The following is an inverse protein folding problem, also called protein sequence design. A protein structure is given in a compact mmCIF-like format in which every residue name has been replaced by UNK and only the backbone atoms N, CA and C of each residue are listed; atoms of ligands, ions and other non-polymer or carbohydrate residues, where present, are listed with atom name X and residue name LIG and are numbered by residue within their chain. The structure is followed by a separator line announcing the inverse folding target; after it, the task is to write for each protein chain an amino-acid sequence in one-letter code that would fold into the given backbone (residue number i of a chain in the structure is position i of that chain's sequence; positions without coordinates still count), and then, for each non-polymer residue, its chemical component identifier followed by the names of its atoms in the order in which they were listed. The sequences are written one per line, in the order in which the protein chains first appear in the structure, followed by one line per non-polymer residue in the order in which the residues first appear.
data_IF_150136505539
#
_entry.id   IF_150136505539
#
_cell.length_a   1.000
_cell.length_b   1.000
_cell.length_c   1.000
_cell.angle_alpha   90.00
_cell.angle_beta   90.00
_cell.angle_gamma   90.00
#
_symmetry.space_group_name_H-M   'P 1'
#
loop_
_entity.id
_entity.type
_entity.pdbx_description
1 polymer ?
#
# COMPACT_ATOMS: atom_id res chain seq x y z
N UNK A 1 -4.78 4.76 11.66
CA UNK A 1 -5.51 3.79 11.06
C UNK A 1 -5.74 3.07 12.69
N UNK A 2 -7.07 2.68 12.86
CA UNK A 2 -8.13 1.80 13.54
C UNK A 2 -7.75 0.44 13.32
N UNK A 3 -7.85 -0.43 14.86
CA UNK A 3 -7.17 -2.09 14.47
C UNK A 3 -8.15 -2.48 13.71
N UNK A 4 -9.59 -2.46 12.99
CA UNK A 4 -10.64 -2.58 12.19
C UNK A 4 -9.51 -2.72 10.86
N UNK A 5 -9.39 -1.77 10.71
CA UNK A 5 -8.12 -1.08 9.00
C UNK A 5 -6.93 -1.75 9.09
N UNK A 6 -6.19 -1.75 10.41
CA UNK A 6 -5.16 -2.41 9.90
C UNK A 6 -5.52 -3.73 9.78
N UNK A 7 -5.91 -4.52 10.40
CA UNK A 7 -6.88 -6.54 10.32
C UNK A 7 -7.33 -6.04 8.50
N UNK A 8 -8.18 -5.03 8.09
CA UNK A 8 -8.63 -4.91 6.63
C UNK A 8 -7.88 -5.29 6.00
N UNK A 9 -6.71 -4.19 5.50
CA UNK A 9 -5.55 -3.88 4.86
C UNK A 9 -4.80 -4.85 4.66
N UNK A 10 -4.15 -5.29 6.09
CA UNK A 10 -3.67 -6.40 5.77
C UNK A 10 -3.59 -7.78 5.20
N UNK A 11 -5.22 -8.27 4.97
CA UNK A 11 -5.82 -9.33 5.01
C UNK A 11 -6.01 -9.42 3.20
N UNK A 12 -6.47 -7.81 2.70
CA UNK A 12 -6.45 -7.34 1.51
C UNK A 12 -5.20 -8.18 0.42
N UNK A 13 -4.48 -7.47 1.59
CA UNK A 13 -2.72 -7.32 0.97
C UNK A 13 -2.44 -8.89 1.01
N UNK A 14 -2.52 -9.49 1.95
CA UNK A 14 -2.31 -11.00 1.92
C UNK A 14 -2.94 -11.47 0.80
N UNK A 15 -4.17 -11.42 0.55
CA UNK A 15 -4.92 -12.04 -0.53
C UNK A 15 -4.29 -11.50 -2.20
N UNK A 16 -3.71 -10.38 -2.08
CA UNK A 16 -3.60 -10.02 -3.41
C UNK A 16 -1.64 -11.05 -3.53
N UNK A 17 -0.93 -10.98 -2.62
CA UNK A 17 0.03 -11.36 -2.66
C UNK A 17 0.26 -13.18 -2.62
N UNK A 18 -0.44 -13.53 -2.32
CA UNK A 18 -0.79 -15.04 -2.61
C UNK A 18 -0.71 -15.21 -4.21
N UNK A 19 -1.76 -14.44 -5.01
CA UNK A 19 -1.54 -14.53 -6.53
C UNK A 19 -0.39 -14.39 -7.06
N UNK A 20 -0.37 -15.33 -8.00
CA UNK A 20 0.90 -15.67 -8.62
C UNK A 20 1.33 -14.03 -9.53
N UNK A 21 2.90 -13.63 -9.85
CA UNK A 21 2.81 -12.69 -10.83
C UNK A 21 1.68 -12.39 -11.94
N UNK A 22 1.46 -11.36 -12.27
CA UNK A 22 0.50 -11.32 -13.49
C UNK A 22 -0.07 -9.68 -13.52
N UNK A 23 -0.38 -9.57 -14.13
CA UNK A 23 -1.17 -8.44 -14.65
C UNK A 23 -2.07 -8.32 -13.75
N UNK A 24 -3.10 -8.53 -13.51
CA UNK A 24 -4.33 -8.62 -12.75
C UNK A 24 -4.11 -8.96 -11.31
N UNK A 25 -2.86 -8.99 -10.65
CA UNK A 25 -2.07 -8.86 -9.57
C UNK A 25 -1.58 -7.71 -9.55
N UNK A 26 -0.86 -7.51 -10.31
CA UNK A 26 -0.49 -5.68 -10.79
C UNK A 26 -1.41 -4.42 -10.09
N UNK A 27 -2.54 -5.17 -11.14
CA UNK A 27 -3.69 -3.82 -10.84
C UNK A 27 -4.44 -3.91 -9.89
N UNK A 28 -4.63 -4.96 -9.34
CA UNK A 28 -4.86 -4.97 -7.61
C UNK A 28 -4.04 -4.50 -6.60
N UNK A 29 -2.78 -4.88 -6.86
CA UNK A 29 -1.54 -3.75 -5.95
C UNK A 29 -1.90 -2.36 -6.13
N UNK A 30 -1.53 -1.90 -7.82
CA UNK A 30 -2.18 -0.72 -7.65
C UNK A 30 -3.57 0.01 -7.29
N UNK A 31 -4.75 -0.85 -7.21
CA UNK A 31 -5.77 -0.40 -6.81
C UNK A 31 -5.32 -0.12 -5.66
N UNK A 32 -4.88 -0.94 -4.65
CA UNK A 32 -5.12 -1.06 -3.06
C UNK A 32 -3.81 0.27 -2.58
N UNK A 33 -3.11 0.34 -3.34
CA UNK A 33 -1.82 1.74 -3.33
C UNK A 33 -3.15 2.91 -3.30
N UNK A 34 -3.92 3.01 -4.63
CA UNK A 34 -4.43 4.25 -5.18
C UNK A 34 -5.95 4.30 -3.77
N UNK A 35 -6.11 3.15 -3.36
CA UNK A 35 -7.40 2.99 -2.12
C UNK A 35 -6.66 3.98 -0.67
N UNK A 36 -5.19 3.89 -0.37
CA UNK A 36 -4.47 4.20 0.49
C UNK A 36 -4.67 5.31 0.05
N UNK A 37 -3.87 5.85 -1.37
CA UNK A 37 -3.55 7.47 -1.48
C UNK A 37 -5.31 8.17 -0.95
N UNK A 38 -5.83 7.83 -1.34
CA UNK A 38 -7.06 8.37 -1.36
C UNK A 38 -8.11 8.65 0.19
N UNK A 39 -7.77 7.33 0.71
CA UNK A 39 -8.41 7.15 2.31
C UNK A 39 -7.58 8.40 3.35
N UNK A 40 -6.16 7.96 3.20
CA UNK A 40 -5.69 9.25 3.58
C UNK A 40 -4.59 10.28 3.98
N UNK A 41 -5.05 10.58 2.27
CA UNK A 41 -4.68 11.78 1.47
C UNK A 41 -2.83 11.95 1.69
N UNK A 42 -2.62 10.80 0.94
CA UNK A 42 -1.02 10.58 0.84
C UNK A 42 -0.80 11.99 0.32
N UNK A 43 0.47 12.69 0.66
CA UNK A 43 0.78 13.83 -0.16
C UNK A 43 1.98 13.71 -1.16
N UNK A 44 1.77 13.81 -2.53
CA UNK A 44 3.28 13.32 -3.19
C UNK A 44 3.92 14.43 -2.74
N UNK A 45 4.45 15.60 -2.36
CA UNK A 45 5.57 16.19 -2.08
C UNK A 45 6.40 15.52 -0.93
N UNK A 46 7.81 15.72 -1.75
CA UNK A 46 8.91 15.06 -0.80
C UNK A 46 8.84 15.37 0.75
N UNK A 47 8.65 17.07 1.52
CA UNK A 47 8.73 17.54 2.61
C UNK A 47 7.65 17.04 3.36
N UNK A 48 6.23 17.07 2.35
CA UNK A 48 4.56 16.46 3.24
C UNK A 48 4.93 15.40 3.47
N UNK A 49 5.29 14.21 2.63
CA UNK A 49 6.01 12.60 2.86
C UNK A 49 6.48 12.39 3.71
N UNK A 50 7.83 13.19 4.16
CA UNK A 50 7.75 12.83 5.53
C UNK A 50 7.15 12.82 7.14
N UNK A 51 7.16 14.26 7.06
CA UNK A 51 5.87 14.84 8.42
C UNK A 51 4.41 13.46 8.22
N UNK A 52 4.22 12.85 7.09
CA UNK A 52 3.08 12.29 6.53
C UNK A 52 3.46 10.79 7.28
N UNK A 53 4.77 10.21 7.11
CA UNK A 53 5.35 9.20 7.23
C UNK A 53 5.42 8.76 9.01
N UNK A 54 6.01 9.89 9.63
CA UNK A 54 6.22 10.06 10.96
C UNK A 54 4.35 10.23 11.69
N UNK A 55 3.81 10.64 10.81
CA UNK A 55 2.44 10.43 11.91
C UNK A 55 1.72 9.01 11.17
N UNK A 56 1.48 8.40 10.12
CA UNK A 56 0.94 7.79 9.64
C UNK A 56 1.86 6.37 9.23
N UNK A 57 2.77 6.15 10.11
CA UNK A 57 3.76 4.78 9.61
C UNK A 57 3.01 3.44 9.05
N UNK A 58 1.90 3.17 9.64
CA UNK A 58 0.81 1.89 9.61
C UNK A 58 1.12 2.35 8.42
N UNK A 59 -0.13 3.00 7.66
CA UNK A 59 -0.20 3.40 5.89
C UNK A 59 0.95 2.98 5.06
N UNK A 60 1.97 3.92 5.56
CA UNK A 60 3.12 4.04 4.97
C UNK A 60 3.82 2.36 4.53
N UNK A 61 4.00 1.73 5.74
CA UNK A 61 3.83 0.10 5.39
C UNK A 61 3.26 -0.51 4.72
N UNK A 62 1.88 -0.39 4.60
CA UNK A 62 1.38 -0.93 4.04
C UNK A 62 1.42 -0.83 2.19
N UNK A 63 1.66 0.95 2.03
CA UNK A 63 1.50 1.04 1.01
C UNK A 63 3.38 0.77 0.38
N UNK A 64 4.24 1.03 0.80
CA UNK A 64 5.81 0.01 0.68
C UNK A 64 5.55 -0.96 0.63
N UNK A 65 4.95 -1.85 0.79
CA UNK A 65 4.46 -3.27 0.64
C UNK A 65 4.48 -3.57 -0.17
N UNK A 66 3.43 -2.75 -0.71
CA UNK A 66 2.38 -3.34 -2.17
C UNK A 66 3.32 -2.81 -3.17
N UNK A 67 4.29 -1.63 -3.14
CA UNK A 67 4.86 -1.44 -3.95
C UNK A 67 6.11 -2.02 -3.94
N UNK A 68 6.63 -2.30 -3.21
CA UNK A 68 8.25 -3.20 -3.15
C UNK A 68 7.26 -4.55 -3.96
N UNK A 69 6.23 -5.26 -3.68
CA UNK A 69 5.76 -6.37 -4.82
C UNK A 69 5.24 -6.26 -5.66
N UNK A 70 5.40 -5.05 -6.43
CA UNK A 70 5.07 -5.00 -7.85
C UNK A 70 6.24 -4.87 -8.56
N UNK A 71 7.78 -4.15 -7.78
CA UNK A 71 9.02 -3.54 -8.11
C UNK A 71 9.93 -5.00 -8.18
N UNK A 72 9.65 -6.03 -6.83
CA UNK A 72 10.52 -6.84 -6.98
C UNK A 72 10.31 -8.04 -8.06
N UNK A 73 9.22 -8.50 -8.85
CA UNK A 73 8.78 -9.15 -9.99
C UNK A 73 9.49 -8.83 -11.26
N UNK A 74 10.05 -7.20 -11.47
CA UNK A 74 10.15 -6.79 -12.36
C UNK A 74 12.08 -6.30 -12.34
N UNK A 75 12.81 -7.52 -11.17
CA UNK A 75 14.28 -7.33 -11.21
C UNK A 75 14.80 -8.49 -11.82
#
# INVERSE_FOLDING_TARGET
MTDAEILGYTKRLGEILKLPPSEQRDQRLTNFMSDLKEAYEIPSGVDQMREFEWRHSEVMVFYRCAEDAMTFERG
#
